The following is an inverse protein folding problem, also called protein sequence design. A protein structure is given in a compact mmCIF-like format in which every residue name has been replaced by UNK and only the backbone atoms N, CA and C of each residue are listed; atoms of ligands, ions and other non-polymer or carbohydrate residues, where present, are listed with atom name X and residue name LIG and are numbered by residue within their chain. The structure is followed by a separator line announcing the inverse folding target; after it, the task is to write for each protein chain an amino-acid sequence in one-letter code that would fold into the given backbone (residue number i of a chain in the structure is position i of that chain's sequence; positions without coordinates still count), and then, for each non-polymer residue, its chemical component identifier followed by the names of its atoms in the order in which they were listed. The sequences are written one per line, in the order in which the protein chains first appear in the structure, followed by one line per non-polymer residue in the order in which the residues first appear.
data_IF_712203524443
#
_entry.id   IF_712203524443
#
_cell.length_a   1.000
_cell.length_b   1.000
_cell.length_c   1.000
_cell.angle_alpha   90.00
_cell.angle_beta   90.00
_cell.angle_gamma   90.00
#
_symmetry.space_group_name_H-M   'P 1'
#
loop_
_entity.id
_entity.type
_entity.pdbx_description
1 polymer ?
#
# COMPACT_ATOMS: atom_id res chain seq x y z
N UNK A 1 -6.18 -25.74 -13.21
CA UNK A 1 -5.87 -24.59 -11.84
C UNK A 1 -7.00 -23.44 -12.49
N UNK A 2 -7.44 -23.24 -10.70
CA UNK A 2 -8.46 -21.99 -10.22
C UNK A 2 -7.47 -20.78 -10.46
N UNK A 3 -7.37 -19.88 -11.58
CA UNK A 3 -7.06 -18.35 -11.17
C UNK A 3 -8.42 -18.08 -10.74
N UNK A 4 -8.10 -17.39 -8.96
CA UNK A 4 -8.40 -16.17 -8.53
C UNK A 4 -8.53 -15.25 -9.78
N UNK A 5 -9.75 -14.44 -10.35
CA UNK A 5 -9.52 -13.19 -11.36
C UNK A 5 -9.41 -12.33 -9.90
N UNK A 6 -8.37 -11.57 -10.70
CA UNK A 6 -7.65 -10.62 -9.93
C UNK A 6 -8.74 -8.89 -10.57
N UNK A 7 -9.30 -8.66 -9.42
CA UNK A 7 -10.17 -7.24 -9.20
C UNK A 7 -9.10 -6.18 -8.91
N UNK A 8 -9.63 -4.69 -9.66
CA UNK A 8 -9.14 -3.94 -9.22
C UNK A 8 -10.08 -2.68 -9.03
N UNK A 9 -10.26 -2.66 -7.80
CA UNK A 9 -11.29 -1.19 -6.93
C UNK A 9 -10.89 0.11 -6.72
N UNK A 10 -11.84 0.45 -6.57
CA UNK A 10 -11.74 2.01 -5.60
C UNK A 10 -10.91 1.30 -4.13
N UNK A 11 -9.95 2.38 -3.84
CA UNK A 11 -9.47 2.38 -2.40
C UNK A 11 -10.54 2.66 -1.62
N UNK A 12 -10.33 2.22 -0.42
CA UNK A 12 -11.40 2.54 0.61
C UNK A 12 -10.25 2.31 2.01
N UNK A 13 -11.28 3.47 3.31
CA UNK A 13 -11.11 3.18 4.52
C UNK A 13 -10.10 2.34 5.10
N UNK A 14 -10.86 1.10 4.76
CA UNK A 14 -10.64 -0.41 5.16
C UNK A 14 -9.07 -0.86 4.60
N UNK A 15 -8.64 -0.56 3.45
CA UNK A 15 -7.40 -0.20 2.90
C UNK A 15 -6.31 0.14 3.31
N UNK A 16 -6.56 1.51 4.36
CA UNK A 16 -5.39 1.96 4.94
C UNK A 16 -4.67 1.12 5.34
N UNK A 17 -4.69 0.45 6.55
CA UNK A 17 -4.01 -0.46 6.82
C UNK A 17 -2.84 -1.38 5.55
N UNK A 18 -3.53 -1.95 5.07
CA UNK A 18 -2.47 -2.29 3.85
C UNK A 18 -1.75 -1.29 3.19
N UNK A 19 -2.10 -0.58 2.43
CA UNK A 19 -1.32 0.43 1.68
C UNK A 19 -0.44 1.43 2.42
N UNK A 20 -0.77 1.92 4.13
CA UNK A 20 0.45 1.83 5.13
C UNK A 20 1.66 1.12 5.19
N UNK A 21 1.12 -0.52 5.37
CA UNK A 21 2.23 -1.38 5.61
C UNK A 21 3.03 -1.49 4.15
N UNK A 22 1.90 -1.66 3.44
CA UNK A 22 3.47 -1.38 1.86
C UNK A 22 4.02 -0.91 1.79
N UNK A 23 3.57 1.24 1.97
CA UNK A 23 4.64 2.09 1.57
C UNK A 23 5.56 2.16 2.46
N UNK A 24 4.89 1.65 4.08
CA UNK A 24 6.37 0.97 4.77
C UNK A 24 7.43 0.49 4.87
N UNK A 25 7.34 -1.07 3.57
CA UNK A 25 7.90 -1.63 3.47
C UNK A 25 8.72 -1.31 2.14
N UNK A 26 10.21 -1.42 2.42
CA UNK A 26 11.24 -1.44 1.87
C UNK A 26 11.79 -2.30 0.52
N UNK A 27 11.29 -3.54 1.07
CA UNK A 27 11.24 -4.53 -0.37
C UNK A 27 10.34 -4.38 -1.10
N UNK A 28 9.53 -3.40 -1.18
CA UNK A 28 7.78 -3.64 -2.27
C UNK A 28 8.18 -1.94 -2.53
N UNK A 29 8.33 -0.86 -1.63
CA UNK A 29 8.96 0.76 -2.43
C UNK A 29 10.36 0.75 -2.68
N UNK A 30 10.91 -0.01 -2.48
CA UNK A 30 12.20 -0.39 -3.82
C UNK A 30 11.79 0.05 -5.22
N UNK A 31 11.31 -0.71 -5.74
CA UNK A 31 10.89 -0.73 -6.90
C UNK A 31 10.21 1.09 -7.22
N UNK A 32 10.03 1.67 -6.84
CA UNK A 32 9.30 3.03 -7.11
C UNK A 32 10.32 4.14 -6.14
N UNK A 33 11.57 3.88 -5.38
CA UNK A 33 12.65 4.67 -5.47
C UNK A 33 12.56 4.94 -3.90
N UNK A 34 12.00 4.11 -3.12
CA UNK A 34 12.04 4.83 -1.66
C UNK A 34 12.55 3.24 -1.06
N UNK A 35 13.23 2.69 -1.25
CA UNK A 35 13.99 1.68 -0.08
C UNK A 35 14.07 1.43 1.06
N UNK A 36 14.08 2.91 1.40
CA UNK A 36 13.54 2.22 3.36
C UNK A 36 12.10 2.52 3.80
N UNK A 37 11.05 2.49 2.74
CA UNK A 37 9.86 3.28 2.93
C UNK A 37 9.24 4.30 2.91
N UNK A 38 8.33 4.72 3.29
CA UNK A 38 7.74 6.46 3.37
C UNK A 38 7.84 6.34 5.24
N UNK A 39 7.65 5.36 5.97
CA UNK A 39 7.51 5.65 7.71
C UNK A 39 6.33 6.87 8.11
N UNK A 40 5.47 6.66 7.43
CA UNK A 40 4.24 7.24 7.00
C UNK A 40 3.34 6.55 8.30
N UNK A 41 2.40 7.73 8.98
CA UNK A 41 1.35 7.03 10.01
C UNK A 41 -0.14 6.88 8.92
N UNK A 42 -0.93 6.06 9.68
CA UNK A 42 -2.08 5.66 8.85
C UNK A 42 -3.04 6.73 8.65
N UNK A 43 -2.67 8.18 9.69
CA UNK A 43 -3.34 9.71 9.28
C UNK A 43 -2.79 9.90 8.11
N UNK A 44 -1.28 9.43 7.99
CA UNK A 44 -0.99 10.78 6.62
C UNK A 44 -1.17 9.82 5.68
N UNK A 45 -1.36 8.41 5.43
CA UNK A 45 -1.78 7.80 4.60
C UNK A 45 -3.05 7.91 4.04
N UNK A 46 -4.39 8.46 4.94
CA UNK A 46 -5.41 8.78 4.88
C UNK A 46 -5.32 10.03 4.10
N UNK A 47 -4.42 11.09 4.24
CA UNK A 47 -4.41 12.08 3.32
C UNK A 47 -3.59 12.24 1.98
N UNK A 48 -3.55 10.76 1.73
CA UNK A 48 -2.37 10.44 0.17
C UNK A 48 -3.66 10.09 -0.27
N UNK A 49 -4.74 9.30 -0.22
CA UNK A 49 -5.68 8.29 -0.69
C UNK A 49 -6.67 9.02 -1.16
#
# INVERSE_FOLDING_TARGET
MNYSEIMIKETTEEDLDNIMTLWNNGEVMKYVGFPEGLGITKKGTRELV
#
